data_IF_599619630341
#
_entry.id   IF_599619630341
#
_cell.length_a   1.000
_cell.length_b   1.000
_cell.length_c   1.000
_cell.angle_alpha   90.00
_cell.angle_beta   90.00
_cell.angle_gamma   90.00
#
_symmetry.space_group_name_H-M   'P 1'
#
loop_
_entity.id
_entity.type
_entity.pdbx_description
1 polymer ?
#
# COMPACT_ATOMS: atom_id res chain seq x y z
N UNK A 1 -16.45 -2.04 -38.71
CA UNK A 1 -15.53 -2.78 -38.58
C UNK A 1 -15.32 -2.13 -37.21
N UNK A 2 -16.21 -2.72 -36.19
CA UNK A 2 -15.95 -2.39 -34.41
C UNK A 2 -14.38 -2.56 -34.26
N UNK A 3 -13.20 -1.58 -33.82
CA UNK A 3 -12.26 -2.03 -33.41
C UNK A 3 -13.12 -1.70 -31.81
N UNK A 4 -12.69 -3.18 -31.31
CA UNK A 4 -12.86 -3.56 -29.80
C UNK A 4 -11.43 -2.24 -29.32
N UNK A 5 -11.63 -1.07 -29.19
CA UNK A 5 -10.71 -1.10 -27.95
C UNK A 5 -10.38 -1.59 -26.33
N UNK A 6 -9.88 -3.10 -26.44
CA UNK A 6 -10.34 -3.93 -25.56
C UNK A 6 -9.16 -2.96 -24.84
N UNK A 7 -10.13 -3.21 -23.16
CA UNK A 7 -9.23 -2.48 -22.23
C UNK A 7 -7.89 -3.43 -22.47
N UNK A 8 -6.54 -2.96 -23.08
CA UNK A 8 -5.08 -3.40 -22.67
C UNK A 8 -4.61 -2.84 -21.42
N UNK A 9 -4.84 -4.36 -20.47
CA UNK A 9 -4.10 -4.02 -19.09
C UNK A 9 -2.64 -4.22 -19.28
N UNK A 10 -1.60 -3.16 -18.66
CA UNK A 10 -0.41 -3.37 -19.03
C UNK A 10 0.12 -4.23 -17.90
N UNK A 11 0.43 -5.48 -17.78
CA UNK A 11 0.65 -6.28 -16.75
C UNK A 11 1.81 -5.57 -16.18
N UNK A 12 3.10 -5.26 -16.54
CA UNK A 12 4.47 -4.16 -16.00
C UNK A 12 3.75 -2.77 -15.45
N UNK A 13 3.28 -2.26 -16.00
CA UNK A 13 2.29 -1.22 -15.24
C UNK A 13 1.82 -1.25 -14.13
N UNK A 14 1.36 -2.55 -13.88
CA UNK A 14 0.50 -2.92 -12.38
C UNK A 14 1.53 -3.25 -11.43
N UNK A 15 3.11 -3.88 -11.91
CA UNK A 15 3.92 -4.63 -11.22
C UNK A 15 4.57 -3.04 -10.62
N UNK A 16 4.93 -2.12 -11.70
CA UNK A 16 5.29 -0.55 -11.27
C UNK A 16 4.79 -0.13 -10.50
N UNK A 17 3.15 -0.26 -10.26
CA UNK A 17 2.36 0.71 -9.02
C UNK A 17 2.44 -0.01 -7.83
N UNK A 18 2.91 -1.62 -7.72
CA UNK A 18 2.79 -2.77 -6.96
C UNK A 18 4.23 -2.37 -5.87
N UNK A 19 5.31 -2.16 -7.23
CA UNK A 19 6.37 -1.52 -6.06
C UNK A 19 6.01 -0.59 -5.60
N UNK A 20 6.00 0.29 -6.14
CA UNK A 20 5.68 1.99 -5.80
C UNK A 20 4.96 1.66 -4.73
N UNK A 21 4.04 1.11 -4.26
CA UNK A 21 2.73 0.73 -2.65
C UNK A 21 3.94 0.20 -1.84
N UNK A 22 4.77 -1.06 -2.48
CA UNK A 22 5.56 -1.72 -1.27
C UNK A 22 6.49 -0.83 -0.84
N UNK A 23 7.16 0.15 -1.22
CA UNK A 23 8.25 1.04 -0.99
C UNK A 23 7.55 2.33 0.29
N UNK A 24 6.06 2.59 -0.50
CA UNK A 24 5.23 3.61 0.12
C UNK A 24 5.04 2.97 1.55
N UNK A 25 4.55 1.36 1.81
CA UNK A 25 4.29 0.80 2.86
C UNK A 25 5.33 0.30 3.91
N UNK A 26 6.47 0.42 3.06
CA UNK A 26 7.58 0.00 4.35
C UNK A 26 8.63 1.18 4.52
N UNK A 27 8.22 2.09 3.59
CA UNK A 27 8.80 3.77 4.14
C UNK A 27 7.98 4.53 5.88
N UNK A 28 6.12 4.19 5.34
CA UNK A 28 5.21 3.92 6.65
C UNK A 28 5.70 3.49 7.71
N UNK A 29 6.18 1.88 7.56
CA UNK A 29 6.45 1.05 8.87
C UNK A 29 7.52 1.73 9.72
N UNK A 30 8.51 2.11 8.78
CA UNK A 30 10.22 2.84 9.35
C UNK A 30 9.70 3.82 10.06
N UNK A 31 8.80 4.88 9.43
CA UNK A 31 7.95 5.96 9.99
C UNK A 31 7.31 5.55 11.09
N UNK A 32 6.53 5.12 11.13
CA UNK A 32 5.91 4.41 13.04
C UNK A 32 6.71 3.63 13.86
N UNK A 33 7.88 3.04 13.06
CA UNK A 33 9.14 2.66 14.18
C UNK A 33 9.73 3.79 15.20
N UNK A 34 10.81 4.80 14.06
CA UNK A 34 10.85 5.49 14.43
C UNK A 34 10.27 6.72 15.11
N UNK A 35 8.92 7.09 14.84
CA UNK A 35 8.07 7.36 15.57
C UNK A 35 7.63 6.74 17.34
N UNK A 36 7.13 5.32 17.21
CA UNK A 36 7.08 4.57 18.38
C UNK A 36 8.38 4.83 19.11
N UNK A 37 9.71 4.69 18.74
CA UNK A 37 11.07 4.65 19.49
C UNK A 37 11.63 5.49 19.95
N UNK A 38 10.88 6.92 19.80
CA UNK A 38 11.32 7.99 20.76
C UNK A 38 10.93 7.85 22.34
N UNK A 39 11.78 8.38 22.97
CA UNK A 39 11.15 8.56 24.57
C UNK A 39 10.28 8.86 25.05
N UNK A 40 9.69 8.15 25.86
CA UNK A 40 7.95 8.94 26.54
C UNK A 40 8.97 10.51 26.81
N UNK A 41 7.65 11.27 26.46
CA UNK A 41 7.71 12.61 27.44
C UNK A 41 7.36 12.69 28.66
N UNK A 42 8.03 13.39 29.19
CA UNK A 42 7.41 13.68 30.43
C UNK A 42 6.88 15.15 30.64
N UNK A 43 5.70 14.98 31.28
CA UNK A 43 4.97 16.42 31.30
C UNK A 43 6.07 17.40 31.96
N UNK A 44 7.01 17.28 32.74
CA UNK A 44 7.92 18.30 33.16
C UNK A 44 8.71 18.93 32.17
N UNK A 45 8.99 18.31 30.79
CA UNK A 45 9.20 19.08 29.32
C UNK A 45 8.95 20.23 28.85
N UNK A 46 7.21 20.11 29.32
CA UNK A 46 6.45 21.33 29.15
C UNK A 46 6.51 22.28 30.33
N UNK A 47 6.37 23.34 29.74
CA UNK A 47 5.99 24.55 30.83
C UNK A 47 4.36 24.10 31.07
N UNK A 48 4.14 25.59 31.93
CA UNK A 48 2.92 25.89 32.70
C UNK A 48 1.77 25.82 31.15
N UNK A 49 0.75 26.16 31.43
CA UNK A 49 -0.19 26.74 30.50
C UNK A 49 -0.75 25.03 29.63
N UNK A 50 -0.89 23.89 30.68
CA UNK A 50 -1.71 22.78 29.60
C UNK A 50 -0.79 22.51 28.71
N UNK A 51 0.20 22.71 27.88
CA UNK A 51 0.72 22.05 26.63
C UNK A 51 1.33 20.79 27.25
N UNK A 52 1.38 20.10 28.26
CA UNK A 52 1.70 18.14 28.12
C UNK A 52 -0.11 17.57 28.37
N UNK A 53 -0.89 18.56 27.88
CA UNK A 53 -1.94 17.94 27.64
C UNK A 53 -2.40 18.08 26.21
N UNK A 54 -1.89 19.13 25.75
CA UNK A 54 -2.09 19.35 24.02
C UNK A 54 -1.26 18.54 23.45
N UNK A 55 0.04 18.60 23.68
CA UNK A 55 0.95 17.69 23.15
C UNK A 55 0.36 16.22 23.08
N UNK A 56 -0.33 15.42 24.32
CA UNK A 56 -0.67 13.95 24.71
C UNK A 56 -1.84 14.24 23.80
N UNK A 57 -2.67 14.76 23.52
CA UNK A 57 -3.72 14.95 22.39
C UNK A 57 -3.50 14.77 21.35
N UNK A 58 -2.51 15.58 20.93
CA UNK A 58 -1.24 14.96 19.45
C UNK A 58 -0.43 14.38 19.36
N UNK A 59 -0.31 13.40 20.07
CA UNK A 59 0.69 11.99 20.33
C UNK A 59 -0.79 11.06 19.73
N UNK A 60 -2.02 11.58 21.06
CA UNK A 60 -2.79 9.97 20.64
C UNK A 60 -3.30 10.08 19.23
N UNK A 61 -3.51 11.34 18.58
CA UNK A 61 -4.49 11.28 16.98
C UNK A 61 -3.23 11.49 16.33
N UNK A 62 -2.18 11.78 16.41
CA UNK A 62 -1.14 11.33 15.24
C UNK A 62 -0.90 9.42 15.08
N UNK A 63 -0.68 9.10 16.22
CA UNK A 63 -0.54 7.54 16.13
C UNK A 63 -1.86 7.00 16.03
N UNK A 64 -2.66 7.16 15.60
CA UNK A 64 -3.76 6.61 14.72
C UNK A 64 -3.78 7.28 13.88
N UNK A 65 -3.91 8.37 13.21
CA UNK A 65 -3.44 8.72 11.42
C UNK A 65 -2.15 7.58 10.91
N UNK A 66 -1.32 7.60 12.04
CA UNK A 66 -0.10 6.82 11.50
C UNK A 66 -0.46 5.22 11.05
N UNK A 67 -1.60 4.44 12.09
CA UNK A 67 -1.53 3.45 12.30
C UNK A 67 -3.00 3.09 10.89
N UNK A 68 -3.85 4.11 10.91
CA UNK A 68 -4.74 4.29 9.67
C UNK A 68 -4.52 3.95 8.50
N UNK A 69 -2.85 4.72 8.16
CA UNK A 69 -2.68 5.24 6.85
C UNK A 69 -1.94 3.72 6.52
N UNK A 70 -0.88 3.36 7.62
CA UNK A 70 -0.21 2.12 7.31
C UNK A 70 -1.45 1.44 6.46
N UNK A 71 -2.35 0.53 7.65
CA UNK A 71 -3.54 -0.21 7.47
C UNK A 71 -4.16 -0.31 6.08
N UNK A 72 -4.26 0.91 5.39
CA UNK A 72 -4.90 1.26 4.29
C UNK A 72 -4.05 1.18 3.16
N UNK A 73 -2.89 1.36 3.41
CA UNK A 73 -1.90 1.34 2.43
C UNK A 73 -1.63 -0.55 1.94
N UNK A 74 -1.15 -0.76 3.32
CA UNK A 74 -0.95 -2.33 3.16
C UNK A 74 -2.00 -3.09 2.44
N UNK A 75 -3.28 -2.61 2.68
CA UNK A 75 -4.20 -3.56 2.09
C UNK A 75 -4.60 -2.87 0.76
N UNK A 76 -3.58 -1.90 0.45
CA UNK A 76 -4.13 -1.35 -1.42
C UNK A 76 -2.82 -2.26 -1.83
N UNK A 77 -1.79 -2.47 -1.15
CA UNK A 77 -0.53 -3.09 -1.76
C UNK A 77 -1.31 -4.97 -2.12
N UNK A 78 -1.61 -5.58 -1.07
CA UNK A 78 -2.92 -6.72 -1.18
C UNK A 78 -3.05 -6.62 -1.96
N UNK A 79 -4.58 -5.86 -2.56
CA UNK A 79 -5.38 -5.72 -3.39
C UNK A 79 -4.92 -5.81 -5.01
N UNK A 80 -3.56 -4.59 -4.94
CA UNK A 80 -3.08 -4.61 -6.31
C UNK A 80 -2.55 -5.62 -6.73
N UNK A 81 -1.63 -6.07 -5.70
CA UNK A 81 -0.68 -7.74 -5.83
C UNK A 81 -1.75 -8.59 -6.45
N UNK A 82 -2.80 -8.72 -5.72
CA UNK A 82 -4.28 -10.02 -6.03
C UNK A 82 -4.48 -9.88 -7.78
N UNK A 83 -4.51 -8.32 -7.92
CA UNK A 83 -5.06 -7.93 -9.52
C UNK A 83 -4.21 -8.33 -10.45
N UNK A 84 -2.73 -7.73 -9.96
CA UNK A 84 -1.71 -8.13 -11.00
C UNK A 84 -1.13 -9.68 -11.31
N UNK A 85 -2.07 -10.49 -10.03
CA UNK A 85 -1.97 -12.32 -10.75
C UNK A 85 -3.03 -12.49 -11.27
N UNK A 86 -4.42 -11.74 -11.22
CA UNK A 86 -5.03 -12.27 -11.52
C UNK A 86 -5.12 -11.81 -13.32
N UNK A 87 -4.32 -10.55 -13.52
CA UNK A 87 -4.33 -10.44 -15.06
C UNK A 87 -3.73 -11.44 -15.87
N UNK A 88 -2.57 -11.50 -15.00
CA UNK A 88 -1.34 -12.45 -15.69
C UNK A 88 -2.30 -14.06 -15.60
N UNK A 89 -3.07 -14.47 -15.06
CA UNK A 89 -3.51 -15.80 -14.89
C UNK A 89 -4.62 -15.54 -16.14
N UNK A 90 -5.34 -14.90 -16.08
CA UNK A 90 -6.37 -14.84 -17.43
C UNK A 90 -5.53 -14.57 -18.87
N UNK A 91 -4.76 -13.76 -18.64
CA UNK A 91 -3.16 -13.94 -19.90
C UNK A 91 -2.96 -15.25 -20.10
N UNK A 92 -2.61 -15.97 -19.49
CA UNK A 92 -1.54 -16.98 -19.60
C UNK A 92 -2.78 -18.14 -20.30
N UNK A 93 -3.96 -18.22 -19.46
CA UNK A 93 -5.27 -18.66 -19.68
C UNK A 93 -5.84 -18.81 -21.18
N UNK A 94 -5.89 -17.08 -21.68
CA UNK A 94 -6.15 -16.92 -23.25
C UNK A 94 -5.20 -17.10 -24.65
N UNK A 95 -3.61 -17.23 -23.53
CA UNK A 95 -2.66 -17.59 -24.11
C UNK A 95 -2.30 -18.85 -24.55
N UNK A 96 -2.72 -20.25 -23.52
CA UNK A 96 -3.32 -21.34 -23.79
C UNK A 96 -4.23 -21.84 -24.93
N UNK A 97 -5.40 -21.02 -24.94
CA UNK A 97 -6.50 -21.70 -25.78
C UNK A 97 -6.44 -21.02 -27.02
N UNK A 98 -5.48 -20.07 -27.26
CA UNK A 98 -5.13 -19.74 -28.55
C UNK A 98 -3.68 -20.91 -29.45
N UNK A 99 -3.09 -21.44 -28.52
CA UNK A 99 -2.38 -22.37 -29.37
C UNK A 99 -3.31 -23.84 -29.52
N UNK A 100 -3.03 -23.86 -31.13
CA UNK A 100 -3.51 -24.80 -31.96
C UNK A 100 -3.42 -26.01 -30.95
N UNK A 101 -4.23 -27.04 -30.64
CA UNK A 101 -3.62 -28.45 -30.64
C UNK A 101 -2.72 -28.99 -31.39
N UNK A 102 -1.57 -29.18 -31.81
CA UNK A 102 -0.98 -29.69 -32.15
C UNK A 102 -1.62 -31.69 -32.57
N UNK A 103 -2.17 -31.15 -33.54
CA UNK A 103 -2.88 -32.65 -34.59
C UNK A 103 -2.02 -33.76 -34.40
N UNK A 104 -1.68 -34.78 -33.93
CA UNK A 104 -1.12 -35.87 -33.96
C UNK A 104 -0.59 -36.05 -35.42
#
# INVERSE_FOLDING_TARGET
MSDSVGYTVQPDALDHVTTGLNNVATDLASANQAYTAQKPYQSADFGEFGVDRAWAGFDTNWSQELHVTQRAVGQLVQKMSATSANYRAAETTAAASLTPAQTR
#
